data_IF_196741662563
#
_entry.id   IF_196741662563
#
_cell.length_a   1.000
_cell.length_b   1.000
_cell.length_c   1.000
_cell.angle_alpha   90.00
_cell.angle_beta   90.00
_cell.angle_gamma   90.00
#
_symmetry.space_group_name_H-M   'P 1'
#
loop_
_entity.id
_entity.type
_entity.pdbx_description
1 polymer ?
#
# COMPACT_ATOMS: atom_id res chain seq x y z
N UNK A 1 -25.16 -79.76 8.53
CA UNK A 1 -24.09 -79.22 8.60
C UNK A 1 -23.74 -78.13 7.41
N UNK A 2 -24.52 -76.64 8.28
CA UNK A 2 -24.38 -75.21 7.67
C UNK A 2 -23.06 -74.31 7.81
N UNK A 3 -22.62 -74.18 6.65
CA UNK A 3 -21.61 -73.56 6.56
C UNK A 3 -21.80 -71.92 6.52
N UNK A 4 -21.78 -71.12 7.36
CA UNK A 4 -21.25 -69.86 8.14
C UNK A 4 -20.23 -68.90 6.84
N UNK A 5 -21.20 -67.79 6.09
CA UNK A 5 -20.56 -67.33 5.33
C UNK A 5 -19.65 -66.21 6.44
N UNK A 6 -18.18 -65.94 5.74
CA UNK A 6 -17.11 -64.98 6.62
C UNK A 6 -17.77 -63.94 5.48
N UNK A 7 -17.95 -62.99 6.92
CA UNK A 7 -18.53 -61.28 6.82
C UNK A 7 -16.65 -60.57 7.11
N UNK A 8 -16.27 -60.17 5.63
CA UNK A 8 -15.52 -59.09 4.95
C UNK A 8 -15.72 -57.95 5.75
N UNK A 9 -14.59 -57.51 6.71
CA UNK A 9 -14.72 -56.54 7.57
C UNK A 9 -14.14 -55.19 6.73
N UNK A 10 -15.32 -54.47 6.03
CA UNK A 10 -15.04 -53.02 5.40
C UNK A 10 -14.01 -51.84 6.04
N UNK A 11 -12.97 -51.95 6.22
CA UNK A 11 -12.30 -50.84 6.90
C UNK A 11 -12.39 -49.30 6.26
N UNK A 12 -13.58 -48.38 7.19
CA UNK A 12 -13.79 -47.30 6.76
C UNK A 12 -12.72 -46.49 7.56
N UNK A 13 -11.44 -46.21 6.20
CA UNK A 13 -10.94 -45.04 6.30
C UNK A 13 -11.15 -43.65 6.93
N UNK A 14 -10.94 -42.98 7.52
CA UNK A 14 -11.59 -41.62 7.67
C UNK A 14 -10.75 -40.93 7.10
N UNK A 15 -11.63 -40.23 5.53
CA UNK A 15 -10.81 -39.32 5.00
C UNK A 15 -10.64 -37.88 5.80
N UNK A 16 -9.53 -38.17 5.98
CA UNK A 16 -8.93 -36.46 6.76
C UNK A 16 -8.41 -35.74 5.76
N UNK A 17 -9.57 -34.59 6.20
CA UNK A 17 -10.33 -33.49 4.92
C UNK A 17 -9.46 -32.69 5.83
N UNK A 18 -8.01 -32.43 4.99
CA UNK A 18 -6.78 -31.18 5.37
C UNK A 18 -7.04 -30.14 4.58
N UNK A 19 -8.42 -28.92 5.47
CA UNK A 19 -8.49 -28.26 4.88
C UNK A 19 -7.25 -26.96 5.07
N UNK A 20 -6.57 -26.71 4.21
CA UNK A 20 -5.62 -25.57 3.86
C UNK A 20 -6.35 -24.37 3.80
N UNK A 21 -6.05 -23.42 4.97
CA UNK A 21 -6.24 -22.31 5.23
C UNK A 21 -4.95 -22.16 4.86
N UNK A 22 -5.75 -21.28 3.20
CA UNK A 22 -4.81 -20.77 2.34
C UNK A 22 -4.95 -18.85 2.76
N UNK A 23 -4.15 -18.66 4.14
CA UNK A 23 -4.37 -17.37 4.69
C UNK A 23 -3.64 -16.64 4.14
N UNK A 24 -4.91 -15.43 2.88
CA UNK A 24 -4.42 -14.28 2.00
C UNK A 24 -4.08 -13.40 3.09
N UNK A 25 -2.83 -13.09 2.94
CA UNK A 25 -2.30 -12.07 3.86
C UNK A 25 -2.90 -10.54 2.83
N UNK A 26 -4.25 -9.96 3.36
CA UNK A 26 -4.21 -9.23 2.72
C UNK A 26 -3.77 -7.92 3.03
N UNK A 27 -2.92 -7.22 2.39
CA UNK A 27 -2.15 -6.11 2.49
C UNK A 27 -3.50 -5.36 2.72
N UNK A 28 -3.72 -4.68 4.52
CA UNK A 28 -4.36 -3.91 4.22
C UNK A 28 -3.90 -2.27 3.65
N UNK A 29 -4.45 -2.04 2.89
CA UNK A 29 -4.36 -0.67 2.36
C UNK A 29 -5.09 -0.11 2.91
N UNK A 30 -4.44 0.86 3.71
CA UNK A 30 -4.83 1.96 4.33
C UNK A 30 -5.29 2.80 3.71
N UNK A 31 -6.98 2.59 3.32
CA UNK A 31 -7.56 3.47 2.36
C UNK A 31 -7.65 4.73 3.35
N UNK A 32 -7.29 6.23 3.61
CA UNK A 32 -7.87 7.06 4.29
C UNK A 32 -9.32 7.16 3.84
N UNK A 33 -10.03 6.58 4.97
CA UNK A 33 -11.40 6.48 4.94
C UNK A 33 -11.80 8.23 4.96
N UNK A 34 -12.24 8.76 4.12
CA UNK A 34 -12.84 9.95 3.49
C UNK A 34 -12.38 11.01 2.99
N UNK A 35 -12.99 11.85 1.57
CA UNK A 35 -12.67 12.68 1.19
C UNK A 35 -12.32 14.18 1.91
N UNK A 36 -11.88 13.99 2.82
CA UNK A 36 -11.67 15.12 3.90
C UNK A 36 -10.22 15.60 4.25
N UNK A 37 -9.72 17.03 3.39
CA UNK A 37 -8.66 18.00 4.38
C UNK A 37 -8.77 17.92 5.50
N UNK A 38 -7.63 17.55 6.22
CA UNK A 38 -7.62 17.45 7.57
C UNK A 38 -5.89 18.56 7.88
N UNK A 39 -6.58 19.99 7.82
CA UNK A 39 -4.82 20.62 7.91
C UNK A 39 -4.43 20.48 9.20
N UNK A 40 -3.17 20.29 9.88
CA UNK A 40 -2.28 20.33 10.46
C UNK A 40 -2.09 18.91 11.19
N UNK A 41 -2.55 18.02 10.20
CA UNK A 41 -2.68 16.86 10.84
C UNK A 41 -1.38 15.74 9.66
N UNK A 42 -0.66 14.56 9.77
CA UNK A 42 0.05 14.43 8.91
C UNK A 42 -0.84 13.30 7.49
N UNK A 43 -0.04 13.77 6.32
CA UNK A 43 -1.28 13.61 4.99
C UNK A 43 -0.23 12.26 4.80
N UNK A 44 -0.63 11.51 4.39
CA UNK A 44 0.00 10.18 4.11
C UNK A 44 -0.56 10.06 2.83
N UNK A 45 1.05 9.10 1.78
CA UNK A 45 0.63 8.47 0.82
C UNK A 45 0.32 7.31 0.90
N UNK A 46 0.44 6.58 -0.33
CA UNK A 46 -0.42 5.29 -0.59
C UNK A 46 0.84 4.03 0.36
N UNK A 47 2.04 4.52 0.87
CA UNK A 47 2.34 3.81 1.90
C UNK A 47 2.33 3.98 3.42
N UNK A 48 1.90 4.91 3.15
CA UNK A 48 1.43 5.87 4.89
C UNK A 48 2.65 6.49 5.67
N UNK A 49 3.56 6.97 4.28
CA UNK A 49 4.40 7.92 4.41
C UNK A 49 3.97 9.59 3.93
N UNK A 50 4.55 10.18 5.15
CA UNK A 50 3.94 11.62 5.26
C UNK A 50 4.71 12.36 3.87
N UNK A 51 3.84 13.00 3.02
CA UNK A 51 4.11 13.63 1.93
C UNK A 51 5.18 14.64 1.84
N UNK A 52 5.97 14.40 1.37
CA UNK A 52 7.52 15.39 1.34
C UNK A 52 7.45 15.96 0.19
N UNK A 53 7.05 16.97 -0.26
CA UNK A 53 6.63 17.93 -1.66
C UNK A 53 6.89 19.40 -1.12
N UNK A 54 7.80 20.23 -1.04
CA UNK A 54 8.09 21.34 0.04
C UNK A 54 7.67 22.40 -0.75
N UNK A 55 7.01 23.62 -1.15
CA UNK A 55 7.02 24.51 -1.68
C UNK A 55 6.62 24.71 -3.37
N UNK A 56 5.67 23.00 -3.57
CA UNK A 56 5.32 22.27 -4.69
C UNK A 56 4.77 23.12 -5.37
N UNK A 57 4.44 22.33 -7.03
CA UNK A 57 3.24 22.88 -7.70
C UNK A 57 2.37 21.54 -8.00
N UNK A 58 1.48 21.78 -8.65
CA UNK A 58 0.48 21.08 -9.27
C UNK A 58 0.31 21.14 -10.84
N UNK A 59 0.31 19.65 -11.70
CA UNK A 59 0.07 19.97 -12.50
C UNK A 59 -0.83 19.05 -13.14
N UNK A 60 -1.99 19.09 -13.79
CA UNK A 60 -3.09 18.48 -14.05
C UNK A 60 -3.41 17.78 -15.43
N UNK A 61 -2.80 16.42 -15.75
CA UNK A 61 -2.76 15.55 -16.94
C UNK A 61 -4.27 14.77 -17.28
N UNK A 62 -4.71 15.06 -18.16
CA UNK A 62 -6.48 13.88 -18.28
C UNK A 62 -7.33 14.54 -16.64
N UNK A 63 -7.21 13.27 -16.20
CA UNK A 63 -8.25 12.87 -15.17
C UNK A 63 -6.74 12.64 -13.68
N UNK A 64 -5.68 12.93 -13.56
CA UNK A 64 -4.55 13.10 -13.29
C UNK A 64 -4.01 14.23 -12.23
N UNK A 65 -3.75 14.32 -11.26
CA UNK A 65 -3.16 15.17 -10.51
C UNK A 65 -2.01 15.24 -10.60
N UNK A 66 -1.09 15.96 -10.52
CA UNK A 66 0.78 15.73 -9.98
C UNK A 66 1.40 16.55 -8.99
N UNK A 67 1.76 15.98 -8.03
CA UNK A 67 2.01 17.13 -7.17
C UNK A 67 3.74 16.75 -7.19
N UNK A 68 4.80 18.20 -7.38
CA UNK A 68 5.94 18.24 -7.52
C UNK A 68 6.45 18.91 -6.41
N UNK A 69 7.36 18.99 -5.70
CA UNK A 69 7.65 19.54 -4.50
C UNK A 69 9.68 18.99 -3.91
N UNK A 70 10.39 20.08 -3.77
CA UNK A 70 11.17 19.73 -2.59
C UNK A 70 10.75 18.79 -1.53
N UNK A 71 11.68 17.27 -1.82
CA UNK A 71 11.96 16.43 -0.73
C UNK A 71 13.49 17.01 0.43
N UNK A 72 12.31 17.39 1.24
CA UNK A 72 13.47 17.91 2.53
C UNK A 72 14.17 16.85 3.30
N UNK A 73 15.02 16.86 3.81
CA UNK A 73 15.85 15.80 4.78
C UNK A 73 15.04 16.45 6.16
N UNK A 74 15.63 15.16 6.94
CA UNK A 74 15.42 15.61 8.13
C UNK A 74 16.76 16.23 8.78
N UNK A 75 16.85 17.27 9.60
CA UNK A 75 18.45 17.92 10.22
C UNK A 75 18.55 19.05 10.47
N UNK A 76 19.87 19.40 10.70
CA UNK A 76 20.46 20.71 10.61
C UNK A 76 20.70 21.46 8.77
N UNK A 77 20.62 20.53 8.40
CA UNK A 77 20.81 21.34 7.03
C UNK A 77 19.94 22.02 6.22
N UNK A 78 18.93 22.38 7.15
CA UNK A 78 17.69 23.57 6.78
C UNK A 78 17.43 23.38 5.11
N UNK A 79 17.01 24.57 4.76
CA UNK A 79 16.59 24.35 3.46
C UNK A 79 17.85 23.82 2.00
N UNK A 80 18.29 24.17 2.45
CA UNK A 80 19.65 23.28 1.70
C UNK A 80 19.40 21.93 1.51
N UNK A 81 18.88 21.11 2.95
CA UNK A 81 19.08 19.61 3.46
C UNK A 81 17.58 19.28 2.23
N UNK A 82 18.21 18.54 0.73
CA UNK A 82 17.33 18.16 0.46
C UNK A 82 17.60 16.88 -0.37
N UNK A 83 17.02 16.36 -1.16
CA UNK A 83 17.46 15.05 -2.16
C UNK A 83 16.59 15.37 -3.23
N UNK A 84 16.50 15.97 -4.15
CA UNK A 84 15.41 16.58 -5.24
C UNK A 84 14.12 16.55 -4.93
N UNK A 85 13.61 16.66 -6.45
CA UNK A 85 12.35 17.26 -6.58
C UNK A 85 11.60 15.81 -6.64
N UNK A 86 9.90 15.37 -5.28
CA UNK A 86 9.37 14.94 -5.29
C UNK A 86 8.28 14.47 -6.29
N UNK A 87 7.62 13.34 -7.00
CA UNK A 87 6.21 13.05 -7.30
C UNK A 87 5.72 12.87 -6.45
N UNK A 88 4.08 13.09 -6.10
CA UNK A 88 2.74 12.29 -6.31
C UNK A 88 2.22 12.61 -7.34
N UNK A 89 1.17 11.39 -7.22
CA UNK A 89 0.04 11.61 -7.97
C UNK A 89 -1.33 11.17 -7.87
N UNK A 90 -2.30 11.48 -7.87
CA UNK A 90 -3.48 11.72 -7.62
C UNK A 90 -4.55 11.89 -8.55
N UNK A 91 -5.94 10.93 -8.34
CA UNK A 91 -7.18 11.51 -9.02
C UNK A 91 -8.13 12.09 -8.43
N UNK A 92 -7.86 12.23 -7.39
CA UNK A 92 -8.79 12.90 -6.16
C UNK A 92 -8.82 14.03 -5.34
N UNK A 93 -7.58 14.34 -5.32
CA UNK A 93 -6.64 15.39 -4.65
C UNK A 93 -6.52 14.63 -2.93
N UNK A 94 -7.16 14.14 -2.50
CA UNK A 94 -7.06 12.98 -1.34
C UNK A 94 -6.49 12.23 -1.28
N UNK A 95 -6.14 10.93 -1.65
CA UNK A 95 -5.46 10.01 -2.05
C UNK A 95 -3.92 10.09 -3.04
N UNK A 96 -3.09 9.98 -2.64
CA UNK A 96 -1.18 9.86 -3.02
C UNK A 96 -0.81 9.21 -3.57
N UNK A 97 -0.85 9.07 -4.14
CA UNK A 97 0.52 7.46 -4.81
C UNK A 97 1.93 8.56 -5.00
N UNK A 98 2.92 8.14 -4.21
CA UNK A 98 4.00 8.17 -4.26
C UNK A 98 4.54 7.61 -5.63
N UNK A 99 5.80 8.98 -6.73
CA UNK A 99 5.80 8.39 -7.67
C UNK A 99 7.50 8.45 -7.95
N UNK A 100 8.27 8.58 -6.74
CA UNK A 100 9.54 8.99 -6.36
C UNK A 100 10.10 10.48 -6.68
N UNK A 101 11.32 10.02 -6.55
CA UNK A 101 11.83 11.13 -7.16
C UNK A 101 12.07 11.38 -8.75
N UNK A 102 11.47 12.68 -9.02
CA UNK A 102 11.50 13.04 -10.64
C UNK A 102 12.51 14.05 -10.80
N UNK A 103 13.41 14.43 -10.01
CA UNK A 103 14.65 15.15 -9.89
C UNK A 103 15.52 15.23 -9.29
N UNK A 104 16.67 14.08 -9.34
CA UNK A 104 17.77 14.64 -8.41
C UNK A 104 18.80 15.18 -8.20
N UNK A 105 18.56 15.94 -6.61
CA UNK A 105 20.13 17.44 -6.99
C UNK A 105 21.70 16.53 -7.33
N UNK A 106 21.24 15.43 -7.56
CA UNK A 106 22.74 14.67 -7.75
C UNK A 106 23.11 14.50 -9.28
N UNK A 107 21.72 15.08 -9.97
CA UNK A 107 22.22 14.78 -11.89
C UNK A 107 22.30 15.98 -12.36
#
# INVERSE_FOLDING_TARGET
MYKQPSMKRIAIYPLLLLFALCGCKGKTETSQAGNVFKPGEIWPDNNGVHINAHGGGMLQQGDTYYWFGEHKTEGEGGNVAQVGVHCYSSKDLYNWKDEGIALSVSD
#
